data_IF_765685056417
#
_entry.id   IF_765685056417
#
_cell.length_a   1.000
_cell.length_b   1.000
_cell.length_c   1.000
_cell.angle_alpha   90.00
_cell.angle_beta   90.00
_cell.angle_gamma   90.00
#
_symmetry.space_group_name_H-M   'P 1'
#
loop_
_entity.id
_entity.type
_entity.pdbx_description
1 polymer ?
#
# COMPACT_ATOMS: atom_id res chain seq x y z
N UNK A 1 6.66 9.73 18.17
CA UNK A 1 6.65 9.77 17.14
C UNK A 1 6.73 11.62 16.92
N UNK A 2 7.59 11.28 15.76
CA UNK A 2 7.36 13.14 15.59
C UNK A 2 6.90 12.96 13.73
N UNK A 3 5.73 14.38 13.50
CA UNK A 3 5.39 14.21 12.09
C UNK A 3 6.24 16.28 11.57
N UNK A 4 6.11 16.10 10.60
CA UNK A 4 6.16 17.03 9.46
C UNK A 4 5.09 16.99 8.37
N UNK A 5 3.93 17.35 8.57
CA UNK A 5 3.12 17.36 7.88
C UNK A 5 2.93 18.79 6.92
N UNK A 6 1.93 18.75 6.14
CA UNK A 6 1.98 20.30 5.36
C UNK A 6 0.44 20.52 5.39
N UNK A 7 0.34 21.66 5.83
CA UNK A 7 -1.28 22.19 5.59
C UNK A 7 -1.87 22.49 3.95
N UNK A 8 -0.65 22.56 3.02
CA UNK A 8 -0.34 22.07 1.25
C UNK A 8 0.15 21.19 0.74
N UNK A 9 -0.87 19.94 0.02
CA UNK A 9 0.14 19.01 -0.07
C UNK A 9 1.35 19.20 -1.32
N UNK A 10 2.05 19.16 -1.75
CA UNK A 10 3.05 18.52 -2.83
C UNK A 10 1.95 18.22 -3.97
N UNK A 11 1.80 18.30 -5.11
CA UNK A 11 1.23 17.88 -6.34
C UNK A 11 2.13 17.15 -7.19
N UNK A 12 2.04 15.97 -7.49
CA UNK A 12 2.99 15.22 -8.58
C UNK A 12 1.91 14.81 -9.39
N UNK A 13 2.46 14.58 -10.74
CA UNK A 13 1.70 13.44 -11.47
C UNK A 13 2.86 12.20 -11.94
N UNK A 14 1.95 11.53 -11.98
CA UNK A 14 2.66 9.83 -12.15
C UNK A 14 2.10 8.91 -13.36
N UNK A 15 2.43 9.14 -14.31
CA UNK A 15 1.61 8.40 -15.85
C UNK A 15 0.21 8.84 -15.84
N UNK A 16 -0.30 10.15 -15.80
CA UNK A 16 -1.65 10.69 -15.54
C UNK A 16 -2.25 10.71 -14.50
N UNK A 17 -1.65 9.86 -13.14
CA UNK A 17 -2.61 10.20 -11.91
C UNK A 17 -1.71 11.43 -11.09
N UNK A 18 -2.89 12.00 -10.56
CA UNK A 18 -2.39 12.88 -9.48
C UNK A 18 -2.13 12.37 -8.12
N UNK A 19 -1.12 12.72 -7.66
CA UNK A 19 -0.52 12.22 -6.06
C UNK A 19 -0.52 13.01 -5.51
N UNK A 20 -0.89 13.59 -4.48
CA UNK A 20 -0.98 14.66 -3.10
C UNK A 20 0.13 13.74 -2.13
N UNK A 21 1.24 14.79 -1.97
CA UNK A 21 2.06 14.26 -0.51
C UNK A 21 2.06 15.33 0.19
N UNK A 22 1.44 14.79 1.71
CA UNK A 22 1.37 15.75 2.74
C UNK A 22 2.30 15.83 3.56
N UNK A 23 3.30 14.89 3.64
CA UNK A 23 4.72 14.77 4.34
C UNK A 23 4.96 13.66 5.12
N UNK A 24 5.54 13.61 6.12
CA UNK A 24 5.76 12.60 6.89
C UNK A 24 5.87 12.18 8.22
N UNK A 25 5.83 10.93 8.36
CA UNK A 25 5.42 10.56 9.80
C UNK A 25 7.10 9.58 10.10
N UNK A 26 7.39 10.28 11.34
CA UNK A 26 8.69 9.80 11.61
C UNK A 26 8.24 8.64 13.01
N UNK A 27 9.02 7.55 12.96
CA UNK A 27 8.55 6.27 13.92
C UNK A 27 10.10 6.03 14.82
N UNK A 28 9.94 5.89 16.11
CA UNK A 28 11.10 5.27 16.66
C UNK A 28 10.64 3.83 17.10
N UNK A 29 12.10 2.95 17.32
CA UNK A 29 11.46 2.17 17.54
C UNK A 29 10.66 1.65 18.55
N UNK A 30 9.89 0.49 18.22
CA UNK A 30 8.40 0.08 19.40
C UNK A 30 7.20 0.82 18.74
N UNK A 31 7.15 2.05 18.12
CA UNK A 31 6.09 2.95 17.54
C UNK A 31 5.56 2.47 16.12
N UNK A 32 4.17 2.64 16.52
CA UNK A 32 3.46 2.41 15.34
C UNK A 32 2.57 3.46 14.92
N UNK A 33 1.95 3.39 13.64
CA UNK A 33 0.90 3.63 13.02
C UNK A 33 0.19 3.07 12.01
N UNK A 34 -1.06 3.21 12.25
CA UNK A 34 -2.72 3.09 11.24
C UNK A 34 -2.42 3.87 10.12
N UNK A 35 -2.74 3.29 9.01
CA UNK A 35 -2.99 3.91 7.70
C UNK A 35 -4.77 3.50 7.60
N UNK A 36 -5.46 4.76 7.53
CA UNK A 36 -7.23 3.85 6.88
C UNK A 36 -7.50 4.78 6.15
N UNK A 37 -7.94 3.60 5.06
CA UNK A 37 -8.99 4.15 4.00
C UNK A 37 -10.16 5.02 3.91
N UNK A 38 -10.23 5.68 2.67
CA UNK A 38 -11.74 6.29 2.82
C UNK A 38 -13.12 5.66 3.52
N UNK A 39 -12.89 4.26 2.97
CA UNK A 39 -13.48 2.85 3.50
C UNK A 39 -13.23 2.51 4.89
N UNK A 40 -12.74 3.02 5.49
CA UNK A 40 -12.18 2.82 7.05
C UNK A 40 -11.66 1.50 7.30
N UNK A 41 -10.81 0.69 5.76
CA UNK A 41 -10.26 -0.40 6.13
C UNK A 41 -8.35 0.00 6.79
N UNK A 42 -7.99 -0.91 7.55
CA UNK A 42 -6.65 0.01 8.34
C UNK A 42 -5.78 -1.00 7.92
N UNK A 43 -4.15 -0.11 7.70
CA UNK A 43 -3.38 -0.59 7.65
C UNK A 43 -1.71 -0.39 8.14
N UNK A 44 -1.18 -0.83 9.11
CA UNK A 44 -0.17 -0.57 10.12
C UNK A 44 1.20 -0.73 9.38
N UNK A 45 1.78 0.16 10.56
CA UNK A 45 3.08 0.18 9.82
C UNK A 45 4.19 0.14 11.62
N UNK A 46 5.31 -0.07 11.75
CA UNK A 46 5.74 -0.57 12.89
C UNK A 46 7.32 -0.45 12.92
N UNK A 47 7.76 0.82 13.43
CA UNK A 47 9.00 0.74 13.55
C UNK A 47 10.04 -0.12 14.76
N UNK A 48 11.14 -0.52 13.87
CA UNK A 48 11.80 -1.29 14.59
C UNK A 48 13.28 -0.92 14.74
N UNK A 49 13.91 -1.48 15.33
CA UNK A 49 15.58 -1.14 15.61
C UNK A 49 16.19 -1.29 14.32
N UNK A 50 15.74 -2.40 13.74
CA UNK A 50 16.12 -2.88 11.99
C UNK A 50 15.28 -2.37 10.82
N UNK A 51 14.17 -1.29 11.23
CA UNK A 51 13.21 -1.16 10.34
C UNK A 51 12.02 -0.78 10.08
N UNK A 52 11.29 -0.86 9.35
CA UNK A 52 10.41 -0.89 9.19
C UNK A 52 9.13 -2.59 8.87
N UNK A 53 8.67 -2.61 10.04
CA UNK A 53 7.47 -3.60 9.62
C UNK A 53 6.57 -3.57 9.41
N UNK A 54 6.23 -3.81 7.91
CA UNK A 54 4.35 -3.40 7.28
C UNK A 54 4.15 -4.63 7.86
N UNK A 55 2.95 -3.89 8.99
CA UNK A 55 2.25 -4.70 10.36
C UNK A 55 1.11 -4.77 10.14
N UNK A 56 0.79 -5.90 9.25
CA UNK A 56 0.09 -7.56 9.38
C UNK A 56 0.19 -8.24 8.48
N UNK A 57 0.27 -9.65 8.75
CA UNK A 57 -0.12 -11.00 7.67
C UNK A 57 -0.31 -10.41 6.34
N UNK A 58 -0.21 -10.93 5.72
CA UNK A 58 -0.93 -10.68 4.12
C UNK A 58 -1.96 -11.43 4.20
N UNK A 59 -1.96 -13.01 4.64
CA UNK A 59 -2.78 -14.21 4.35
C UNK A 59 -3.73 -13.83 5.45
N UNK A 60 -3.79 -13.24 6.86
CA UNK A 60 -4.78 -13.62 7.93
C UNK A 60 -5.72 -11.84 8.05
N UNK A 61 -4.69 -10.74 8.79
CA UNK A 61 -4.87 -9.52 9.15
C UNK A 61 -5.41 -8.91 8.24
N UNK A 62 -4.77 -8.83 7.25
CA UNK A 62 -4.89 -7.69 6.06
C UNK A 62 -6.09 -8.49 5.20
N UNK A 63 -6.30 -9.61 5.26
CA UNK A 63 -7.16 -10.66 4.82
C UNK A 63 -8.47 -9.71 5.22
N UNK A 64 -9.02 -10.04 6.77
CA UNK A 64 -9.68 -9.62 7.88
C UNK A 64 -10.19 -8.10 7.65
N UNK A 65 -9.04 -7.46 7.35
CA UNK A 65 -9.25 -6.26 7.36
C UNK A 65 -9.84 -5.54 5.84
N UNK A 66 -9.97 -6.61 4.65
CA UNK A 66 -11.16 -6.24 3.49
C UNK A 66 -9.88 -6.35 2.46
N UNK A 67 -8.51 -6.43 2.52
CA UNK A 67 -7.21 -6.29 1.42
C UNK A 67 -6.90 -7.73 0.93
N UNK A 68 -6.80 -7.73 -0.31
CA UNK A 68 -5.86 -8.80 -1.17
C UNK A 68 -4.34 -7.65 -1.07
N UNK A 69 -3.14 -8.48 -1.21
CA UNK A 69 -2.00 -8.10 -1.27
C UNK A 69 -1.50 -8.63 -2.59
N UNK A 70 -1.50 -7.67 -4.02
CA UNK A 70 -0.79 -8.12 -4.71
C UNK A 70 0.52 -7.70 -5.07
N UNK A 71 1.68 -8.36 -5.66
CA UNK A 71 2.86 -8.37 -6.13
C UNK A 71 2.93 -8.01 -7.52
N UNK A 72 2.98 -6.64 -7.93
CA UNK A 72 3.03 -6.33 -9.32
C UNK A 72 4.31 -5.85 -10.18
N UNK A 73 4.25 -5.97 -11.53
CA UNK A 73 5.79 -5.98 -12.30
C UNK A 73 4.79 -4.49 -12.94
N UNK A 74 6.26 -3.27 -12.95
CA UNK A 74 5.52 -2.56 -13.80
C UNK A 74 6.24 -2.70 -15.34
N UNK A 75 6.05 -2.10 -16.37
CA UNK A 75 7.05 -2.08 -17.83
C UNK A 75 8.20 -1.85 -17.72
N UNK A 76 8.80 -1.03 -16.44
CA UNK A 76 10.37 -1.13 -16.39
C UNK A 76 10.80 -2.64 -15.38
N UNK A 77 10.47 -3.34 -15.21
CA UNK A 77 10.63 -4.98 -14.74
C UNK A 77 11.06 -4.44 -13.30
N UNK A 78 10.39 -3.52 -12.38
CA UNK A 78 10.53 -3.37 -11.59
C UNK A 78 9.07 -3.58 -10.99
N UNK A 79 9.32 -4.36 -9.61
CA UNK A 79 8.27 -4.47 -8.37
C UNK A 79 7.63 -3.94 -7.26
N UNK A 80 6.29 -4.11 -7.27
CA UNK A 80 5.74 -3.13 -6.52
C UNK A 80 4.83 -4.11 -5.74
N UNK A 81 4.26 -3.43 -4.57
CA UNK A 81 3.47 -4.31 -3.40
C UNK A 81 2.54 -3.39 -3.46
N UNK A 82 1.31 -4.11 -3.44
CA UNK A 82 -0.13 -3.18 -3.29
C UNK A 82 -1.19 -3.81 -2.59
N UNK A 83 -1.40 -3.71 -1.82
CA UNK A 83 -2.77 -3.70 -1.34
C UNK A 83 -3.71 -3.36 -1.60
N UNK A 84 -5.37 -4.00 -1.77
CA UNK A 84 -5.63 -3.72 -2.83
C UNK A 84 -7.37 -3.92 -2.24
N UNK A 85 -8.24 -3.47 -1.48
CA UNK A 85 -9.60 -3.41 -1.17
C UNK A 85 -10.44 -4.27 -1.59
N UNK A 86 -10.83 -5.44 -1.23
CA UNK A 86 -11.35 -6.74 -1.91
C UNK A 86 -12.52 -6.26 -2.76
N UNK A 87 -12.94 -5.42 -2.17
CA UNK A 87 -14.18 -4.59 -3.59
C UNK A 87 -13.73 -3.48 -4.58
N UNK A 88 -12.59 -3.70 -4.19
CA UNK A 88 -12.00 -2.73 -5.55
C UNK A 88 -11.28 -3.34 -6.30
N UNK A 89 -10.88 -4.08 -6.92
CA UNK A 89 -10.11 -5.45 -7.42
C UNK A 89 -10.60 -4.92 -8.84
N UNK A 90 -11.75 -4.77 -9.80
CA UNK A 90 -11.43 -4.23 -10.90
C UNK A 90 -11.08 -3.26 -10.74
N UNK A 91 -11.51 -2.02 -10.11
CA UNK A 91 -10.87 -0.81 -10.55
C UNK A 91 -9.17 -0.94 -10.59
N UNK A 92 -8.49 -1.55 -9.51
CA UNK A 92 -7.43 -1.69 -9.79
C UNK A 92 -6.79 -2.36 -10.71
N UNK A 93 -7.39 -3.52 -11.23
CA UNK A 93 -7.23 -3.58 -12.53
C UNK A 93 -7.27 -3.25 -13.64
N UNK A 94 -8.14 -2.04 -13.86
CA UNK A 94 -8.20 -1.02 -14.19
C UNK A 94 -7.10 0.08 -14.44
N UNK A 95 -6.73 0.46 -12.91
CA UNK A 95 -5.24 1.19 -13.11
C UNK A 95 -4.43 0.78 -13.40
N UNK A 96 -3.89 -0.43 -13.26
CA UNK A 96 -3.17 -1.39 -13.77
C UNK A 96 -2.76 -1.32 -15.07
N UNK A 97 -3.80 -1.34 -16.02
CA UNK A 97 -3.75 -0.93 -17.63
C UNK A 97 -3.60 0.07 -18.40
N UNK A 98 -4.38 1.38 -17.23
CA UNK A 98 -4.28 2.69 -17.49
C UNK A 98 -2.91 3.36 -17.49
N UNK A 99 -1.94 3.83 -18.63
CA UNK A 99 -1.44 4.80 -18.75
C UNK A 99 0.13 3.61 -17.73
N UNK A 100 -0.18 2.72 -17.61
CA UNK A 100 0.91 1.99 -17.21
C UNK A 100 1.35 0.44 -17.39
N UNK A 101 0.61 -0.33 -18.35
CA UNK A 101 0.69 -1.34 -18.77
C UNK A 101 1.44 -2.60 -17.68
N UNK A 102 0.89 -2.34 -16.01
CA UNK A 102 1.35 -3.08 -15.03
C UNK A 102 0.91 -4.19 -15.16
N UNK A 103 1.47 -5.12 -14.68
CA UNK A 103 1.04 -7.15 -14.85
C UNK A 103 1.02 -7.57 -13.00
N UNK A 104 -0.03 -7.78 -12.55
CA UNK A 104 -0.20 -8.67 -11.48
C UNK A 104 0.68 -9.87 -11.46
N UNK A 105 1.61 -10.33 -10.74
CA UNK A 105 2.63 -11.62 -10.73
C UNK A 105 2.16 -12.08 -10.09
N UNK A 106 1.02 -11.75 -8.97
CA UNK A 106 0.36 -12.79 -7.96
C UNK A 106 -0.49 -12.23 -6.81
N UNK A 107 -1.19 -12.86 -6.08
CA UNK A 107 -2.19 -12.17 -4.77
C UNK A 107 -1.15 -12.81 -3.67
N UNK A 108 -0.16 -12.20 -2.78
CA UNK A 108 0.67 -12.62 -2.12
C UNK A 108 -0.43 -13.13 -0.69
N UNK A 109 -1.19 -12.81 -0.41
CA UNK A 109 -2.55 -13.73 0.46
C UNK A 109 -2.85 -15.25 -0.16
N UNK A 110 -2.57 -15.63 -1.65
CA UNK A 110 -2.99 -16.63 -1.89
C UNK A 110 -2.04 -18.09 -2.19
N UNK A 111 -0.63 -17.78 -1.43
CA UNK A 111 0.51 -17.64 -1.61
C UNK A 111 0.37 -19.14 -0.68
N UNK A 112 0.02 -18.79 0.27
CA UNK A 112 -0.15 -20.24 1.11
C UNK A 112 -1.33 -21.18 0.52
N UNK A 113 -0.82 -22.09 0.09
CA UNK A 113 -2.42 -23.33 -0.24
C UNK A 113 -2.09 -24.66 1.09
N UNK A 114 -3.13 -24.37 1.95
CA UNK A 114 -3.41 -25.37 2.90
C UNK A 114 -2.86 -26.55 2.19
#
# INVERSE_FOLDING_TARGET
>A
MKTDFKNNPRIFKVKGFKVKDYGKIYLKDGEMVSFVTESGREWDFAARKWGLYVGPSVNSRLKKEGFKVALVLNEQGQLYVNAVEEDKIEEFKEYLKTNQNNKIISWLDEWMRD
#
